data_IF_945776276764
#
_entry.id   IF_945776276764
#
_cell.length_a   1.000
_cell.length_b   1.000
_cell.length_c   1.000
_cell.angle_alpha   90.00
_cell.angle_beta   90.00
_cell.angle_gamma   90.00
#
_symmetry.space_group_name_H-M   'P 1'
#
loop_
_entity.id
_entity.type
_entity.pdbx_description
1 polymer ?
#
# COMPACT_ATOMS: atom_id res chain seq x y z
N UNK A 1 11.24 -40.89 7.22
CA UNK A 1 11.16 -39.81 6.18
C UNK A 1 12.03 -38.11 6.46
N UNK A 2 12.83 -37.92 5.70
CA UNK A 2 13.66 -36.81 5.73
C UNK A 2 13.04 -35.62 5.65
N UNK A 3 12.03 -34.86 6.56
CA UNK A 3 11.80 -34.04 6.62
C UNK A 3 12.62 -32.56 6.11
N UNK A 4 12.52 -31.48 5.35
CA UNK A 4 13.09 -30.58 4.59
C UNK A 4 13.16 -29.39 6.06
N UNK A 5 14.55 -29.19 5.51
CA UNK A 5 14.44 -28.10 6.91
C UNK A 5 13.44 -26.77 6.76
N UNK A 6 13.12 -26.10 5.83
CA UNK A 6 12.12 -25.55 5.89
C UNK A 6 11.35 -26.02 6.12
N UNK A 7 10.34 -26.28 6.54
CA UNK A 7 9.48 -27.41 7.05
C UNK A 7 9.21 -27.29 8.44
N UNK A 8 10.42 -27.71 9.15
CA UNK A 8 11.11 -27.61 10.65
C UNK A 8 10.84 -26.57 11.54
N UNK A 9 9.53 -26.20 12.17
CA UNK A 9 9.33 -25.11 12.77
C UNK A 9 10.19 -24.54 14.02
N UNK A 10 10.94 -24.99 14.12
CA UNK A 10 12.02 -24.67 15.41
C UNK A 10 13.56 -24.20 14.03
N UNK A 11 13.68 -24.88 13.07
CA UNK A 11 14.71 -24.17 12.44
C UNK A 11 13.89 -22.41 12.07
N UNK A 12 12.85 -22.45 11.16
CA UNK A 12 12.41 -21.71 11.04
C UNK A 12 12.30 -20.15 11.95
N UNK A 13 12.01 -20.93 13.03
CA UNK A 13 12.13 -19.66 14.13
C UNK A 13 13.60 -19.43 14.48
N UNK A 14 14.66 -20.50 14.93
CA UNK A 14 15.84 -20.06 14.74
C UNK A 14 16.37 -19.08 13.91
N UNK A 15 16.27 -19.11 12.89
CA UNK A 15 16.23 -18.01 11.61
C UNK A 15 15.81 -16.66 11.77
N UNK A 16 14.94 -16.67 12.23
CA UNK A 16 14.00 -15.60 12.66
C UNK A 16 14.49 -15.10 13.84
N UNK A 17 15.19 -15.57 15.13
CA UNK A 17 15.18 -14.91 15.75
C UNK A 17 16.88 -14.76 15.35
N UNK A 18 17.68 -15.10 14.85
CA UNK A 18 19.02 -14.83 14.28
C UNK A 18 18.88 -13.23 13.35
N UNK A 19 17.50 -13.69 12.43
CA UNK A 19 17.97 -11.85 11.77
C UNK A 19 17.72 -11.05 12.67
N UNK A 20 16.02 -10.97 13.65
CA UNK A 20 15.63 -10.03 15.01
C UNK A 20 16.78 -9.45 15.58
N UNK A 21 17.87 -10.33 15.80
CA UNK A 21 19.09 -10.52 16.74
C UNK A 21 20.05 -9.00 15.91
N UNK A 22 20.31 -9.81 14.67
CA UNK A 22 21.45 -8.70 13.92
C UNK A 22 20.13 -7.86 13.34
N UNK A 23 19.24 -7.18 13.13
CA UNK A 23 18.87 -5.80 13.19
C UNK A 23 18.86 -5.17 14.55
N UNK A 24 18.80 -5.70 15.86
CA UNK A 24 18.88 -5.35 17.25
C UNK A 24 20.36 -5.12 17.11
N UNK A 25 20.88 -5.66 16.57
CA UNK A 25 22.25 -5.33 16.55
C UNK A 25 23.07 -4.27 16.21
N UNK A 26 22.69 -4.40 15.04
CA UNK A 26 22.84 -3.12 13.83
C UNK A 26 22.44 -1.53 14.54
N UNK A 27 21.13 -1.61 15.26
CA UNK A 27 20.34 -0.67 15.67
C UNK A 27 21.17 0.14 16.46
N UNK A 28 21.75 -0.86 17.40
CA UNK A 28 22.42 -0.64 18.69
C UNK A 28 23.99 -0.63 18.91
N UNK A 29 24.86 -0.86 17.71
CA UNK A 29 25.88 -1.37 17.86
C UNK A 29 27.12 -0.73 16.55
N UNK A 30 25.71 0.23 15.91
CA UNK A 30 26.41 1.05 14.33
C UNK A 30 26.33 2.31 14.75
N UNK A 31 26.50 3.26 14.64
CA UNK A 31 26.47 4.30 14.42
C UNK A 31 26.09 5.04 13.24
N UNK A 32 26.77 4.57 11.72
CA UNK A 32 26.89 4.73 10.59
C UNK A 32 25.56 4.62 10.22
N UNK A 33 24.39 5.07 9.34
CA UNK A 33 23.46 5.47 8.89
C UNK A 33 23.25 4.63 7.81
N UNK A 34 24.20 4.75 7.37
CA UNK A 34 25.15 4.24 5.60
C UNK A 34 24.81 2.46 5.86
N UNK A 35 25.64 2.50 6.72
CA UNK A 35 26.17 0.58 7.57
C UNK A 35 24.93 0.35 7.69
N UNK A 36 24.19 1.07 8.67
CA UNK A 36 22.61 0.32 8.99
C UNK A 36 21.60 -0.40 7.93
N UNK A 37 21.66 0.92 6.75
CA UNK A 37 21.00 0.99 5.66
C UNK A 37 21.34 -0.59 4.83
N UNK A 38 22.66 -0.52 4.37
CA UNK A 38 23.54 -1.58 3.86
C UNK A 38 22.87 -2.68 4.31
N UNK A 39 23.13 -2.61 5.79
CA UNK A 39 23.08 -3.84 6.88
C UNK A 39 21.79 -4.75 6.08
N UNK A 40 20.82 -3.70 6.57
CA UNK A 40 19.66 -4.49 6.45
C UNK A 40 19.31 -4.63 5.66
N UNK A 41 19.04 -4.03 4.48
CA UNK A 41 19.07 -4.60 2.82
C UNK A 41 19.89 -5.44 2.67
N UNK A 42 21.00 -6.06 2.80
CA UNK A 42 22.19 -7.31 2.64
C UNK A 42 20.94 -8.40 3.25
N UNK A 43 21.19 -8.49 4.46
CA UNK A 43 20.24 -9.61 5.04
C UNK A 43 19.04 -10.01 4.93
N UNK A 44 18.32 -8.67 4.39
CA UNK A 44 16.99 -8.90 3.87
C UNK A 44 16.57 -9.82 2.75
N UNK A 45 17.49 -9.15 1.81
CA UNK A 45 17.65 -9.91 0.56
C UNK A 45 18.19 -11.28 0.55
N UNK A 46 19.41 -11.79 1.15
CA UNK A 46 20.07 -12.96 1.52
C UNK A 46 18.98 -13.93 2.20
N UNK A 47 18.25 -13.48 3.35
CA UNK A 47 16.86 -14.27 3.72
C UNK A 47 15.71 -14.39 2.70
N UNK A 48 15.97 -13.65 1.51
CA UNK A 48 14.77 -13.54 0.74
C UNK A 48 14.94 -15.08 -0.39
N UNK A 49 16.72 -14.70 -0.30
CA UNK A 49 17.44 -15.55 -1.66
C UNK A 49 17.03 -17.21 -1.18
N UNK A 50 17.41 -17.49 0.03
CA UNK A 50 17.55 -18.86 0.53
C UNK A 50 16.57 -19.37 1.56
N UNK A 51 14.96 -18.39 1.01
CA UNK A 51 13.76 -18.75 2.03
C UNK A 51 13.55 -20.36 1.45
N UNK A 52 13.69 -20.57 -0.01
CA UNK A 52 13.79 -22.08 -0.41
C UNK A 52 14.67 -23.12 -0.49
N UNK A 53 15.90 -22.76 0.25
CA UNK A 53 16.59 -23.49 -0.02
C UNK A 53 16.49 -24.78 1.06
N UNK A 54 17.14 -25.86 -0.20
CA UNK A 54 16.89 -27.32 0.75
C UNK A 54 17.48 -27.96 1.08
N UNK A 55 19.01 -27.75 0.82
CA UNK A 55 20.08 -28.33 1.51
C UNK A 55 20.55 -27.45 3.11
N UNK A 56 20.53 -28.55 3.76
CA UNK A 56 20.84 -28.41 5.62
C UNK A 56 22.51 -27.49 5.16
N UNK A 57 23.30 -27.88 4.59
CA UNK A 57 24.48 -27.39 4.62
C UNK A 57 24.58 -25.68 3.90
N UNK A 58 23.93 -25.75 3.11
CA UNK A 58 23.57 -23.92 2.46
C UNK A 58 23.38 -22.93 3.94
N UNK A 59 21.64 -23.93 4.49
CA UNK A 59 21.92 -22.85 5.16
C UNK A 59 22.18 -22.89 6.84
N UNK A 60 23.23 -24.19 6.89
CA UNK A 60 24.39 -23.94 8.04
C UNK A 60 25.51 -22.86 7.82
N UNK A 61 25.83 -22.47 6.12
CA UNK A 61 26.72 -22.22 6.01
C UNK A 61 26.45 -20.20 6.04
N UNK A 62 24.89 -20.44 5.98
CA UNK A 62 24.73 -18.77 6.10
C UNK A 62 23.93 -18.32 7.29
N UNK A 63 24.26 -19.39 8.08
CA UNK A 63 23.75 -18.83 9.79
C UNK A 63 25.21 -18.42 10.18
N UNK A 64 26.10 -19.68 9.59
CA UNK A 64 27.69 -19.35 10.40
C UNK A 64 28.11 -17.64 9.83
N UNK A 65 27.86 -17.79 8.64
CA UNK A 65 28.34 -16.20 8.02
C UNK A 65 27.43 -15.07 9.18
N UNK A 66 26.36 -14.97 9.26
CA UNK A 66 25.29 -14.61 10.00
C UNK A 66 25.86 -14.07 11.40
N UNK A 67 26.02 -15.60 11.94
CA UNK A 67 26.80 -15.44 13.43
C UNK A 67 28.21 -14.19 13.18
N UNK A 68 29.08 -14.65 12.62
CA UNK A 68 30.05 -14.06 12.44
C UNK A 68 30.10 -12.31 12.07
N UNK A 69 28.97 -12.41 11.50
CA UNK A 69 28.54 -11.04 11.51
C UNK A 69 28.19 -10.27 12.61
N UNK A 70 27.65 -10.83 13.66
CA UNK A 70 26.97 -10.37 14.90
C UNK A 70 28.10 -10.00 15.56
N UNK A 71 29.38 -11.12 15.64
CA UNK A 71 30.41 -11.05 16.56
C UNK A 71 31.41 -9.75 16.11
N UNK A 72 30.95 -9.48 14.87
CA UNK A 72 31.67 -8.00 14.23
C UNK A 72 31.16 -6.91 14.60
N UNK A 73 29.72 -6.96 14.71
CA UNK A 73 28.80 -5.67 15.15
C UNK A 73 28.84 -5.69 16.31
N UNK A 74 28.78 -6.85 17.54
CA UNK A 74 29.09 -6.78 19.18
C UNK A 74 30.25 -6.41 19.58
N UNK A 75 31.16 -6.31 18.74
CA UNK A 75 32.73 -6.25 18.70
C UNK A 75 33.34 -4.80 18.34
N UNK A 76 32.25 -3.89 17.66
CA UNK A 76 32.05 -2.07 16.75
C UNK A 76 33.69 -2.77 16.07
N UNK A 77 33.40 -3.92 15.49
CA UNK A 77 34.30 -4.03 14.19
C UNK A 77 34.14 -3.61 12.89
N UNK A 78 33.85 -1.97 12.66
CA UNK A 78 32.81 -2.07 11.44
C UNK A 78 33.75 -2.27 9.71
N UNK A 79 34.59 -2.05 9.98
CA UNK A 79 35.66 -2.52 8.80
C UNK A 79 35.68 -4.10 8.22
N UNK A 80 35.31 -4.85 9.30
CA UNK A 80 35.00 -6.34 9.30
C UNK A 80 34.33 -6.55 8.78
N UNK A 81 33.27 -6.10 9.64
CA UNK A 81 31.42 -6.31 9.07
C UNK A 81 31.02 -5.36 8.10
N UNK A 82 31.91 -4.38 7.49
CA UNK A 82 31.95 -4.36 5.95
C UNK A 82 32.23 -4.96 4.77
N UNK A 83 33.31 -5.46 5.02
CA UNK A 83 34.18 -6.64 4.12
C UNK A 83 33.49 -7.79 3.84
N UNK A 84 33.02 -8.25 4.74
CA UNK A 84 31.58 -9.74 5.19
C UNK A 84 30.28 -8.89 3.94
N UNK A 85 30.24 -7.91 4.34
CA UNK A 85 28.68 -7.87 3.38
C UNK A 85 29.07 -7.56 1.94
N UNK A 86 30.33 -7.09 1.31
CA UNK A 86 30.77 -6.69 -0.02
C UNK A 86 31.29 -8.46 -0.33
N UNK A 87 31.60 -9.11 0.47
CA UNK A 87 32.10 -10.39 -0.14
C UNK A 87 30.15 -11.51 -0.50
N UNK A 88 29.40 -11.03 0.33
CA UNK A 88 28.36 -11.40 0.33
C UNK A 88 27.05 -11.29 -0.90
N UNK A 89 27.98 -9.89 -1.34
CA UNK A 89 27.05 -9.16 -2.66
C UNK A 89 27.85 -9.32 -3.85
N UNK A 90 28.98 -9.29 -3.54
CA UNK A 90 30.02 -9.55 -5.23
C UNK A 90 29.36 -11.20 -5.80
N UNK A 91 29.37 -12.17 -4.54
CA UNK A 91 29.26 -13.51 -5.10
C UNK A 91 27.71 -13.70 -5.58
N UNK A 92 26.77 -12.59 -5.72
CA UNK A 92 25.41 -12.52 -6.60
C UNK A 92 25.57 -12.72 -8.19
N UNK A 93 26.90 -11.96 -7.96
CA UNK A 93 26.80 -11.67 -9.70
C UNK A 93 27.53 -12.30 -10.44
N UNK A 94 28.69 -12.85 -9.88
CA UNK A 94 29.79 -14.04 -10.43
C UNK A 94 29.88 -15.32 -10.50
N UNK A 95 28.42 -16.14 -11.08
CA UNK A 95 28.39 -17.50 -11.19
C UNK A 95 27.52 -17.73 -12.24
N UNK A 96 27.91 -17.48 -13.44
CA UNK A 96 27.69 -18.08 -14.75
C UNK A 96 29.00 -18.59 -15.24
N UNK A 97 29.39 -19.67 -14.64
CA UNK A 97 30.20 -20.36 -15.45
C UNK A 97 28.97 -20.84 -16.35
N UNK A 98 30.12 -20.11 -17.53
CA UNK A 98 30.07 -20.75 -18.99
C UNK A 98 30.21 -22.43 -19.52
N UNK A 99 29.16 -23.54 -19.28
CA UNK A 99 29.33 -24.30 -20.56
C UNK A 99 28.46 -24.03 -21.63
N UNK A 100 29.48 -24.17 -23.08
CA UNK A 100 28.97 -23.52 -24.03
C UNK A 100 27.86 -24.85 -24.88
N UNK A 101 26.54 -23.90 -25.28
CA UNK A 101 26.15 -24.36 -26.34
C UNK A 101 25.71 -23.38 -27.32
N UNK A 102 25.69 -23.93 -28.35
CA UNK A 102 25.93 -22.97 -29.45
C UNK A 102 24.50 -22.35 -29.39
N UNK A 103 24.35 -21.13 -30.66
CA UNK A 103 23.24 -20.50 -30.66
C UNK A 103 22.25 -19.68 -29.43
N UNK A 104 23.12 -18.87 -29.06
CA UNK A 104 21.61 -17.37 -28.48
C UNK A 104 22.04 -16.53 -29.56
N UNK A 105 21.86 -15.82 -30.14
CA UNK A 105 21.47 -14.55 -30.92
C UNK A 105 20.87 -13.62 -29.36
N UNK A 106 21.66 -12.56 -29.12
CA UNK A 106 21.69 -11.79 -28.32
C UNK A 106 19.73 -11.57 -28.75
N UNK A 107 19.10 -11.55 -27.77
CA UNK A 107 17.69 -11.06 -27.40
C UNK A 107 17.70 -9.61 -27.52
N UNK A 108 17.41 -9.10 -28.85
CA UNK A 108 17.41 -7.18 -29.11
C UNK A 108 16.35 -7.46 -28.37
N UNK A 109 16.54 -5.48 -27.98
CA UNK A 109 15.51 -5.48 -26.45
C UNK A 109 13.92 -5.63 -27.42
N UNK A 110 12.90 -6.59 -27.24
CA UNK A 110 11.99 -6.41 -27.87
C UNK A 110 10.81 -4.99 -27.81
N UNK A 111 10.57 -4.38 -28.71
CA UNK A 111 10.23 -3.26 -28.94
C UNK A 111 8.63 -3.27 -28.00
N UNK A 112 8.69 -2.55 -26.94
CA UNK A 112 7.62 -2.79 -26.25
C UNK A 112 5.99 -3.28 -26.73
N UNK A 113 5.74 -2.59 -27.67
CA UNK A 113 4.77 -3.13 -29.06
C UNK A 113 4.46 -3.97 -28.62
N UNK A 114 5.60 -4.67 -29.82
CA UNK A 114 5.87 -6.17 -30.27
C UNK A 114 5.43 -7.21 -29.32
N UNK A 115 5.58 -6.86 -27.82
CA UNK A 115 5.56 -7.68 -26.79
C UNK A 115 4.10 -7.82 -26.21
N UNK A 116 3.19 -6.31 -26.49
CA UNK A 116 1.72 -6.62 -26.27
C UNK A 116 0.66 -7.23 -27.38
N UNK A 117 1.70 -7.03 -28.32
CA UNK A 117 1.07 -7.50 -29.35
C UNK A 117 0.86 -9.17 -29.76
N UNK A 118 2.35 -9.70 -29.26
CA UNK A 118 2.37 -11.33 -28.78
C UNK A 118 1.25 -11.71 -27.74
N UNK A 119 1.18 -10.52 -26.55
CA UNK A 119 0.83 -11.43 -25.39
C UNK A 119 -1.01 -11.29 -25.61
N UNK A 120 -1.60 -10.47 -26.72
CA UNK A 120 -3.01 -10.11 -27.03
C UNK A 120 -3.19 -11.33 -27.87
N UNK A 121 -2.58 -11.88 -29.21
CA UNK A 121 -2.37 -12.76 -29.52
C UNK A 121 -2.46 -14.21 -29.23
N UNK A 122 -1.71 -14.45 -28.36
CA UNK A 122 -1.35 -15.65 -27.32
C UNK A 122 -2.80 -15.94 -26.55
N UNK A 123 -3.53 -14.86 -26.09
CA UNK A 123 -4.39 -14.67 -25.27
C UNK A 123 -6.22 -15.04 -26.33
N UNK A 124 -5.79 -14.64 -27.26
CA UNK A 124 -7.16 -14.77 -28.66
C UNK A 124 -7.02 -16.48 -28.93
N UNK A 125 -5.27 -17.11 -29.33
CA UNK A 125 -5.36 -18.22 -29.78
C UNK A 125 -5.41 -19.40 -28.98
N UNK A 126 -5.55 -18.95 -27.41
CA UNK A 126 -5.63 -20.14 -26.12
C UNK A 126 -7.56 -19.79 -26.39
N UNK A 127 -8.17 -18.87 -25.93
CA UNK A 127 -10.00 -18.51 -25.98
C UNK A 127 -10.03 -19.26 -27.02
N UNK A 128 -9.98 -19.29 -27.98
CA UNK A 128 -10.44 -19.72 -29.50
C UNK A 128 -10.03 -21.53 -29.62
N UNK A 129 -8.84 -21.87 -29.26
CA UNK A 129 -8.41 -23.04 -29.15
C UNK A 129 -9.28 -23.87 -27.76
N UNK A 130 -9.19 -23.23 -26.60
CA UNK A 130 -10.33 -23.88 -25.64
C UNK A 130 -11.92 -23.65 -26.21
N UNK A 131 -11.96 -23.21 -27.13
CA UNK A 131 -13.37 -23.44 -28.04
C UNK A 131 -13.35 -24.54 -29.26
N UNK A 132 -12.36 -24.60 -29.66
CA UNK A 132 -12.29 -25.73 -30.42
C UNK A 132 -12.34 -25.31 -32.03
N UNK A 133 -12.41 -23.80 -31.85
CA UNK A 133 -12.21 -23.13 -32.45
C UNK A 133 -11.18 -22.97 -34.18
N UNK A 134 -9.83 -23.26 -33.45
CA UNK A 134 -8.55 -23.34 -33.84
C UNK A 134 -8.03 -24.49 -33.76
N UNK A 135 -6.94 -25.00 -34.53
CA UNK A 135 -5.92 -25.68 -34.74
C UNK A 135 -5.03 -25.82 -33.09
N UNK A 136 -4.49 -26.73 -32.82
CA UNK A 136 -3.31 -26.47 -32.28
C UNK A 136 -1.90 -25.51 -32.22
N UNK A 137 -1.97 -26.82 -33.26
CA UNK A 137 -0.60 -25.65 -34.21
C UNK A 137 -0.88 -25.13 -35.33
N UNK A 138 -0.33 -23.54 -35.38
CA UNK A 138 -0.97 -22.60 -36.49
C UNK A 138 0.97 -22.07 -36.48
N UNK A 139 0.82 -22.01 -38.16
CA UNK A 139 1.90 -21.61 -38.69
C UNK A 139 2.08 -20.27 -38.08
N UNK A 140 3.57 -19.37 -38.08
CA UNK A 140 4.14 -17.92 -37.62
C UNK A 140 3.10 -17.23 -38.44
N UNK A 141 3.40 -17.56 -39.63
CA UNK A 141 3.00 -16.80 -41.05
C UNK A 141 1.04 -16.48 -40.71
N UNK A 142 0.17 -17.65 -40.39
CA UNK A 142 -0.95 -17.14 -40.19
C UNK A 142 -1.35 -16.43 -39.12
N UNK A 143 -0.53 -16.44 -38.13
CA UNK A 143 -0.20 -15.87 -36.97
C UNK A 143 -0.44 -14.77 -36.60
N UNK A 144 0.39 -13.44 -37.46
CA UNK A 144 0.90 -12.49 -37.89
C UNK A 144 0.20 -11.66 -38.83
N UNK A 145 -0.54 -12.44 -40.41
CA UNK A 145 -1.14 -11.82 -40.91
C UNK A 145 -2.43 -12.25 -41.28
N UNK A 146 -3.39 -13.02 -39.96
CA UNK A 146 -4.46 -13.30 -40.03
C UNK A 146 -4.77 -12.84 -38.87
N UNK A 147 -4.58 -13.94 -37.70
CA UNK A 147 -5.07 -14.11 -36.01
C UNK A 147 -4.95 -12.80 -35.51
N UNK A 148 -3.33 -12.18 -36.17
CA UNK A 148 -2.69 -10.55 -34.79
C UNK A 148 -3.70 -9.34 -35.52
N UNK A 149 -4.22 -9.12 -36.42
CA UNK A 149 -5.37 -8.38 -37.08
C UNK A 149 -6.84 -8.44 -36.38
N UNK A 150 -6.74 -9.62 -36.29
CA UNK A 150 -8.56 -10.43 -35.50
C UNK A 150 -8.38 -9.82 -33.94
N UNK A 151 -7.15 -10.38 -33.48
CA UNK A 151 -6.93 -10.43 -31.99
C UNK A 151 -7.08 -8.82 -31.80
N UNK A 152 -6.40 -8.18 -32.46
CA UNK A 152 -6.32 -6.69 -32.42
C UNK A 152 -7.55 -5.79 -32.69
N UNK A 153 -8.62 -6.70 -33.47
CA UNK A 153 -9.88 -6.12 -34.04
C UNK A 153 -10.67 -6.66 -32.70
N UNK A 154 -10.76 -7.55 -32.19
CA UNK A 154 -11.62 -8.30 -30.94
C UNK A 154 -11.51 -7.39 -29.77
N UNK A 155 -10.21 -7.24 -29.48
CA UNK A 155 -9.70 -6.11 -27.92
C UNK A 155 -10.22 -4.84 -28.45
N UNK A 156 -10.30 -4.34 -29.77
CA UNK A 156 -10.74 -3.15 -29.93
C UNK A 156 -12.17 -2.55 -29.97
N UNK A 157 -13.01 -3.94 -30.30
CA UNK A 157 -14.57 -4.00 -30.29
C UNK A 157 -14.86 -4.16 -28.53
N UNK A 158 -14.06 -5.24 -27.97
CA UNK A 158 -14.57 -5.02 -26.27
C UNK A 158 -13.94 -3.55 -26.22
N UNK A 159 -12.94 -2.78 -25.98
CA UNK A 159 -12.68 -1.47 -25.82
C UNK A 159 -14.02 -0.41 -26.10
N UNK A 160 -14.65 -0.54 -27.07
CA UNK A 160 -15.38 0.51 -28.36
C UNK A 160 -16.54 0.31 -27.48
N UNK A 161 -17.15 -1.20 -26.88
CA UNK A 161 -18.84 -0.98 -26.18
C UNK A 161 -18.34 -0.63 -24.71
N UNK A 162 -17.24 -0.88 -24.19
CA UNK A 162 -17.29 0.24 -23.30
C UNK A 162 -16.88 1.76 -22.76
N UNK A 163 -17.02 1.91 -24.13
CA UNK A 163 -17.25 3.10 -24.35
C UNK A 163 -17.96 3.87 -24.33
N UNK A 164 -19.03 2.92 -25.36
CA UNK A 164 -20.22 2.97 -25.83
C UNK A 164 -21.16 2.92 -24.18
N UNK A 165 -20.88 2.04 -23.58
CA UNK A 165 -21.86 1.56 -22.10
C UNK A 165 -21.46 2.76 -21.22
N UNK A 166 -20.47 3.41 -21.68
CA UNK A 166 -19.78 4.89 -20.43
C UNK A 166 -20.66 6.13 -21.35
N UNK A 167 -21.00 6.21 -22.42
CA UNK A 167 -21.53 7.38 -22.99
C UNK A 167 -22.95 6.89 -22.63
N UNK A 168 -23.36 5.90 -23.10
CA UNK A 168 -25.09 5.15 -22.59
C UNK A 168 -25.53 5.92 -20.96
N UNK A 169 -24.66 5.60 -20.17
CA UNK A 169 -24.71 6.18 -18.65
C UNK A 169 -24.50 7.43 -18.57
N UNK A 170 -24.31 8.42 -19.78
CA UNK A 170 -24.43 9.88 -19.34
C UNK A 170 -23.30 10.32 -18.81
N UNK A 171 -23.37 11.56 -18.47
CA UNK A 171 -22.37 11.91 -18.14
C UNK A 171 -21.77 11.85 -16.60
N UNK A 172 -20.43 11.50 -15.75
CA UNK A 172 -20.42 11.66 -14.84
C UNK A 172 -20.54 12.07 -13.91
N UNK A 173 -21.28 11.48 -12.75
CA UNK A 173 -21.99 12.23 -11.81
C UNK A 173 -20.47 13.20 -10.70
N UNK A 174 -21.20 13.81 -10.37
CA UNK A 174 -20.22 14.62 -9.26
C UNK A 174 -20.40 14.65 -8.23
N UNK A 175 -20.22 13.96 -6.93
CA UNK A 175 -20.73 13.94 -5.36
C UNK A 175 -19.90 14.32 -4.52
N UNK A 176 -20.38 14.72 -3.40
CA UNK A 176 -19.02 14.80 -1.87
C UNK A 176 -19.07 13.42 -1.53
N UNK A 177 -17.46 13.03 -1.43
CA UNK A 177 -16.87 12.05 -0.58
C UNK A 177 -16.16 12.40 0.63
N UNK A 178 -16.33 11.64 1.61
CA UNK A 178 -15.74 12.27 2.62
C UNK A 178 -14.64 10.44 2.56
N UNK A 179 -13.64 11.17 4.03
CA UNK A 179 -12.86 9.81 4.48
C UNK A 179 -12.65 10.05 5.85
N UNK A 180 -12.96 9.39 6.71
CA UNK A 180 -12.56 9.31 8.31
C UNK A 180 -11.14 9.61 8.56
N UNK A 181 -10.81 10.49 9.58
CA UNK A 181 -10.12 10.76 10.31
C UNK A 181 -10.45 10.99 11.73
N UNK A 182 -9.82 9.98 12.75
CA UNK A 182 -10.39 9.72 13.96
C UNK A 182 -12.19 10.02 13.97
N UNK A 183 -12.05 11.54 15.06
CA UNK A 183 -13.23 11.76 14.67
C UNK A 183 -13.78 13.00 13.76
N UNK A 184 -13.26 13.33 12.84
CA UNK A 184 -13.48 14.12 12.14
C UNK A 184 -13.56 13.25 10.70
N UNK A 185 -14.37 14.27 10.05
CA UNK A 185 -14.52 13.67 8.16
C UNK A 185 -14.60 14.96 7.61
N UNK A 186 -13.36 14.01 6.34
CA UNK A 186 -12.07 15.38 5.37
C UNK A 186 -13.41 15.03 4.09
N UNK A 187 -14.42 15.63 4.32
CA UNK A 187 -14.97 15.94 2.79
C UNK A 187 -13.96 16.01 1.25
N UNK A 188 -14.36 15.80 0.67
CA UNK A 188 -13.87 16.88 -0.54
C UNK A 188 -15.10 16.02 -2.23
N UNK A 189 -14.93 16.73 -3.14
CA UNK A 189 -15.23 16.72 -4.36
C UNK A 189 -14.75 15.03 -4.94
N UNK A 190 -15.38 14.14 -5.35
CA UNK A 190 -15.14 13.29 -6.51
C UNK A 190 -15.93 14.01 -8.34
N UNK A 191 -14.78 13.72 -9.11
CA UNK A 191 -15.64 14.06 -10.51
C UNK A 191 -14.64 13.10 -11.13
N UNK A 192 -15.15 13.59 -12.83
CA UNK A 192 -14.27 12.67 -13.57
C UNK A 192 -13.01 13.38 -13.89
N UNK A 193 -12.69 14.69 -13.22
CA UNK A 193 -11.18 15.22 -13.22
C UNK A 193 -10.68 15.43 -11.75
N UNK A 194 -11.27 14.94 -10.83
CA UNK A 194 -10.99 14.85 -9.52
C UNK A 194 -10.86 13.00 -9.13
N UNK A 195 -10.16 12.24 -10.15
CA UNK A 195 -10.26 10.70 -9.86
C UNK A 195 -8.38 10.46 -9.64
N UNK A 196 -8.32 9.37 -9.16
CA UNK A 196 -7.24 8.61 -8.98
C UNK A 196 -5.59 9.75 -8.75
N UNK A 197 -5.10 9.44 -9.88
CA UNK A 197 -3.61 10.24 -10.04
C UNK A 197 -3.55 12.09 -10.48
N UNK A 198 -5.30 12.65 -10.70
CA UNK A 198 -5.39 13.68 -10.86
C UNK A 198 -6.04 14.33 -9.65
N UNK A 199 -6.33 13.48 -8.43
CA UNK A 199 -6.47 13.91 -7.29
C UNK A 199 -5.47 15.11 -6.66
N UNK A 200 -5.78 16.32 -6.13
CA UNK A 200 -4.78 17.57 -5.65
C UNK A 200 -4.10 16.48 -5.01
N UNK A 201 -3.00 17.10 -4.73
CA UNK A 201 -1.87 16.64 -4.09
C UNK A 201 -1.95 17.29 -3.11
N UNK A 202 -2.27 18.40 -2.99
CA UNK A 202 -2.97 19.05 -1.50
C UNK A 202 -3.32 18.56 -0.56
N UNK A 203 -4.99 17.77 -1.32
CA UNK A 203 -5.63 17.29 -0.69
C UNK A 203 -5.19 16.22 0.09
N UNK A 204 -4.26 15.02 -0.74
CA UNK A 204 -3.69 14.30 -0.53
C UNK A 204 -2.42 14.32 1.01
N UNK A 205 -1.88 15.41 1.02
CA UNK A 205 -1.25 15.97 1.68
C UNK A 205 -2.16 16.01 3.24
N UNK A 206 -2.87 16.93 2.95
CA UNK A 206 -4.10 17.31 4.26
C UNK A 206 -4.75 15.68 4.65
N UNK A 207 -5.15 14.82 4.23
CA UNK A 207 -5.75 14.07 4.40
C UNK A 207 -4.50 13.26 5.35
N UNK A 208 -3.32 13.02 4.93
CA UNK A 208 -2.37 12.10 5.85
C UNK A 208 -2.05 12.69 6.62
N UNK A 209 -1.73 14.23 6.85
CA UNK A 209 -1.37 15.10 7.91
C UNK A 209 -2.64 15.36 9.10
N UNK A 210 -3.48 14.95 8.94
CA UNK A 210 -5.18 14.47 9.44
C UNK A 210 -4.98 13.25 10.09
N UNK A 211 -5.05 12.36 8.96
CA UNK A 211 -5.05 11.00 9.69
C UNK A 211 -3.91 10.65 10.94
N UNK A 212 -2.18 11.35 10.64
CA UNK A 212 -1.53 11.15 11.80
C UNK A 212 -1.67 11.61 13.11
N UNK A 213 -2.21 12.74 12.60
CA UNK A 213 -2.74 13.90 13.86
C UNK A 213 -3.48 13.04 14.50
N UNK A 214 -4.82 12.31 13.88
CA UNK A 214 -5.77 11.58 14.65
C UNK A 214 -5.17 10.51 15.34
N UNK A 215 -4.31 9.84 14.69
CA UNK A 215 -3.81 8.91 15.17
C UNK A 215 -2.47 9.02 16.47
N UNK A 216 -2.13 9.93 16.37
CA UNK A 216 -1.24 10.74 17.74
C UNK A 216 -2.30 11.10 18.84
N UNK A 217 -3.64 11.29 18.39
CA UNK A 217 -5.01 11.63 19.77
C UNK A 217 -4.96 10.12 20.10
N UNK A 218 -5.51 8.94 19.91
CA UNK A 218 -5.77 7.94 19.80
C UNK A 218 -4.52 7.16 20.72
N UNK A 219 -3.00 7.53 20.20
CA UNK A 219 -2.01 6.97 21.11
C UNK A 219 -1.86 7.70 22.27
N UNK A 220 -1.98 8.93 22.21
CA UNK A 220 -2.12 9.83 23.75
C UNK A 220 -3.24 9.26 24.07
N UNK A 221 -4.71 9.27 24.05
CA UNK A 221 -5.27 8.41 24.84
C UNK A 221 -5.58 7.12 25.45
N UNK A 222 -4.59 6.63 24.65
CA UNK A 222 -4.46 4.71 25.26
C UNK A 222 -3.42 5.10 26.40
N UNK A 223 -2.25 6.24 25.99
CA UNK A 223 -0.90 6.55 27.63
C UNK A 223 -1.94 6.78 28.54
N UNK A 224 -2.45 7.89 28.10
CA UNK A 224 -3.44 7.93 29.42
C UNK A 224 -4.38 7.20 30.14
N UNK A 225 -4.76 6.12 29.40
CA UNK A 225 -5.32 4.96 29.89
C UNK A 225 -4.73 3.97 30.26
N UNK A 226 -3.13 4.08 30.22
CA UNK A 226 -2.33 2.87 30.90
C UNK A 226 -1.94 4.11 31.98
N UNK A 227 -1.17 5.26 32.11
CA UNK A 227 -1.09 6.06 33.31
C UNK A 227 -2.07 6.12 34.26
N UNK A 228 -3.31 6.01 34.04
CA UNK A 228 -4.46 6.21 34.83
C UNK A 228 -4.89 4.55 35.39
N UNK A 229 -4.12 3.62 35.35
CA UNK A 229 -4.21 2.34 35.96
C UNK A 229 -2.84 2.60 36.85
N UNK A 230 -1.99 3.23 36.91
CA UNK A 230 -0.47 3.15 37.56
C UNK A 230 -0.94 4.21 38.52
N UNK A 231 -1.38 5.73 38.01
CA UNK A 231 -1.39 6.28 39.01
C UNK A 231 -3.05 6.37 40.09
N UNK A 232 -4.04 5.14 39.52
CA UNK A 232 -4.64 4.50 40.58
C UNK A 232 -4.31 3.62 41.41
N UNK A 233 -3.24 2.73 41.29
CA UNK A 233 -2.52 2.04 42.36
C UNK A 233 -1.31 3.05 43.37
N UNK A 234 -1.02 3.78 43.17
CA UNK A 234 -0.17 5.08 43.81
C UNK A 234 -0.58 5.74 44.43
N UNK A 235 -2.39 5.73 44.24
CA UNK A 235 -3.45 6.68 44.58
C UNK A 235 -3.94 5.50 46.07
N UNK A 236 -3.93 4.40 45.79
CA UNK A 236 -4.52 3.43 46.19
C UNK A 236 -3.63 3.19 47.79
N UNK A 237 -1.89 3.47 47.20
CA UNK A 237 -1.09 3.21 48.15
C UNK A 237 -0.88 3.98 49.69
N UNK A 238 -1.18 5.51 48.63
CA UNK A 238 -0.79 6.69 49.15
C UNK A 238 -2.22 6.59 50.33
N UNK A 239 -3.68 6.67 49.77
CA UNK A 239 -4.70 6.54 50.54
C UNK A 239 -4.59 5.38 51.87
N UNK A 240 -4.00 4.21 51.32
CA UNK A 240 -3.80 3.04 52.37
C UNK A 240 -2.94 4.01 53.50
N UNK A 241 -1.36 4.25 53.26
CA UNK A 241 -0.57 5.04 54.19
C UNK A 241 -1.52 5.46 55.17
N UNK A 242 -1.92 6.18 54.47
CA UNK A 242 -2.45 7.84 55.22
C UNK A 242 -3.56 7.71 56.13
N UNK A 243 -4.65 6.63 55.87
CA UNK A 243 -6.22 6.23 56.14
C UNK A 243 -6.26 4.73 56.67
N UNK A 244 -5.27 3.99 56.38
CA UNK A 244 -5.16 2.35 56.75
C UNK A 244 -6.80 2.05 56.00
N UNK A 245 -7.39 2.77 54.73
CA UNK A 245 -8.45 1.97 54.19
C UNK A 245 -8.10 1.43 52.81
N UNK A 246 -8.34 0.55 52.56
CA UNK A 246 -8.46 -0.31 51.09
C UNK A 246 -9.72 0.31 50.67
N UNK A 247 -9.46 1.47 49.35
CA UNK A 247 -10.65 1.88 48.60
C UNK A 247 -10.94 0.82 47.63
N UNK A 248 -12.44 0.86 46.96
CA UNK A 248 -12.44 -0.31 45.86
C UNK A 248 -12.94 0.60 44.74
N UNK A 249 -12.39 0.48 43.41
CA UNK A 249 -13.04 0.93 42.34
C UNK A 249 -12.41 1.03 40.81
N UNK A 250 -12.76 1.27 40.13
CA UNK A 250 -12.39 0.98 38.76
C UNK A 250 -11.42 2.61 38.23
N UNK A 251 -10.27 2.48 37.84
CA UNK A 251 -9.86 3.55 37.53
C UNK A 251 -10.26 4.69 36.08
N UNK A 252 -11.08 3.31 35.02
CA UNK A 252 -11.32 4.31 33.78
C UNK A 252 -12.75 4.64 34.06
N UNK A 253 -13.10 4.18 35.07
CA UNK A 253 -15.01 4.75 35.38
C UNK A 253 -14.48 6.38 35.82
N UNK A 254 -13.84 6.52 36.29
CA UNK A 254 -13.17 7.58 37.38
C UNK A 254 -13.06 8.48 36.20
N UNK A 255 -12.18 8.28 35.05
CA UNK A 255 -11.41 9.35 34.58
C UNK A 255 -12.37 9.52 33.15
N UNK A 256 -12.39 8.38 32.35
CA UNK A 256 -13.57 8.05 30.95
C UNK A 256 -14.91 7.91 31.32
N UNK A 257 -15.66 7.52 32.16
CA UNK A 257 -16.86 8.30 32.27
C UNK A 257 -17.69 9.29 33.09
N UNK A 258 -18.40 9.89 32.75
CA UNK A 258 -18.63 11.08 33.21
C UNK A 258 -20.15 10.39 34.30
N UNK A 259 -19.57 9.49 34.88
CA UNK A 259 -20.59 9.02 36.31
C UNK A 259 -19.98 9.59 37.64
N UNK A 260 -20.98 10.56 38.38
CA UNK A 260 -21.45 10.94 39.02
C UNK A 260 -21.20 9.80 40.68
N UNK A 261 -21.13 8.88 40.30
CA UNK A 261 -21.45 7.65 41.59
C UNK A 261 -20.07 7.39 41.71
N UNK A 262 -18.84 8.60 41.77
CA UNK A 262 -17.83 8.51 42.55
C UNK A 262 -18.24 9.59 44.06
N UNK A 263 -19.20 9.98 44.02
CA UNK A 263 -20.25 10.93 45.01
C UNK A 263 -20.14 10.27 46.29
N UNK A 264 -20.47 8.59 45.85
CA UNK A 264 -20.47 8.11 47.42
C UNK A 264 -19.38 7.15 48.14
N UNK A 265 -18.44 7.47 47.85
CA UNK A 265 -17.20 7.76 48.32
C UNK A 265 -16.73 9.06 48.78
N UNK A 266 -16.70 9.43 49.55
CA UNK A 266 -16.19 10.73 50.25
C UNK A 266 -14.83 11.39 49.40
N UNK A 267 -14.56 12.24 49.43
CA UNK A 267 -13.36 13.08 48.27
C UNK A 267 -11.72 12.79 48.96
N UNK A 268 -11.31 11.49 47.94
CA UNK A 268 -10.32 10.92 48.94
C UNK A 268 -9.64 11.78 47.83
N UNK A 269 -9.08 12.44 49.25
CA UNK A 269 -7.82 13.98 48.25
C UNK A 269 -6.89 13.06 47.20
N UNK A 270 -6.01 11.63 47.76
CA UNK A 270 -5.14 11.76 47.32
C UNK A 270 -5.46 10.80 45.69
N UNK A 271 -6.62 10.28 45.66
CA UNK A 271 -6.92 9.46 44.07
C UNK A 271 -7.37 10.70 43.14
N UNK A 272 -8.13 11.57 43.94
CA UNK A 272 -8.50 13.39 42.89
C UNK A 272 -7.43 13.87 42.34
N UNK A 273 -5.89 13.95 43.20
CA UNK A 273 -4.83 14.59 43.46
C UNK A 273 -3.64 13.81 41.74
N UNK A 274 -4.40 12.20 41.97
CA UNK A 274 -3.50 11.72 40.89
C UNK A 274 -4.13 11.63 39.31
N UNK A 275 -5.44 11.44 39.74
CA UNK A 275 -6.23 11.13 38.31
C UNK A 275 -6.85 12.50 37.81
N UNK A 276 -7.11 13.66 38.66
CA UNK A 276 -7.47 15.00 37.62
C UNK A 276 -6.30 15.63 36.73
N UNK A 277 -5.08 15.49 36.42
CA UNK A 277 -4.50 15.96 35.88
C UNK A 277 -4.61 14.81 34.51
N UNK A 278 -4.92 13.86 34.43
CA UNK A 278 -4.37 12.54 33.56
C UNK A 278 -6.38 13.01 32.49
N UNK A 279 -7.11 13.09 33.53
CA UNK A 279 -8.82 13.78 33.16
C UNK A 279 -8.36 14.95 32.60
N UNK A 280 -7.77 16.02 32.72
CA UNK A 280 -7.58 17.18 32.67
C UNK A 280 -7.27 16.69 30.55
N UNK A 281 -6.12 15.96 31.03
CA UNK A 281 -5.34 15.52 29.55
C UNK A 281 -6.25 15.19 28.11
N UNK A 282 -7.00 14.21 28.89
CA UNK A 282 -8.47 13.29 28.21
C UNK A 282 -9.33 14.47 27.67
N UNK A 283 -9.49 14.83 28.40
CA UNK A 283 -11.21 16.06 28.13
C UNK A 283 -10.26 17.38 26.85
N UNK A 284 -8.65 17.48 26.93
CA UNK A 284 -7.93 18.44 26.26
C UNK A 284 -8.21 17.52 25.12
N UNK A 285 -7.50 16.94 24.85
CA UNK A 285 -7.43 16.00 23.42
C UNK A 285 -8.84 15.63 22.94
N UNK A 286 -9.91 15.60 23.55
CA UNK A 286 -11.48 15.47 23.16
C UNK A 286 -11.97 17.16 22.48
N UNK A 287 -11.50 18.13 23.29
CA UNK A 287 -11.67 19.60 22.56
C UNK A 287 -11.41 19.90 21.50
N UNK A 288 -9.88 19.09 21.50
CA UNK A 288 -9.19 19.48 19.92
C UNK A 288 -9.89 18.87 19.33
N UNK A 289 -10.08 17.55 19.46
CA UNK A 289 -10.91 16.62 18.25
C UNK A 289 -12.07 17.04 18.00
N UNK A 290 -13.19 17.54 18.65
CA UNK A 290 -14.09 18.43 18.73
C UNK A 290 -13.50 19.73 17.46
N UNK A 291 -13.02 20.59 18.11
CA UNK A 291 -12.38 21.42 17.34
C UNK A 291 -12.07 21.44 15.58
N UNK A 292 -10.99 20.18 15.47
CA UNK A 292 -10.65 19.89 14.38
C UNK A 292 -11.76 19.23 13.34
N UNK A 293 -13.24 18.61 14.09
CA UNK A 293 -14.41 18.04 13.30
C UNK A 293 -15.19 19.24 12.98
N UNK A 294 -15.14 20.08 13.91
CA UNK A 294 -15.76 21.29 13.75
C UNK A 294 -15.02 22.75 12.44
N UNK A 295 -14.16 22.21 12.12
CA UNK A 295 -13.24 23.16 11.13
C UNK A 295 -13.60 22.55 9.75
N UNK A 296 -13.45 20.53 9.67
CA UNK A 296 -13.93 19.95 8.55
C UNK A 296 -15.15 19.98 7.88
N UNK A 297 -16.12 20.21 8.88
CA UNK A 297 -17.59 20.68 8.68
C UNK A 297 -18.06 22.19 8.27
N UNK A 298 -16.89 22.85 8.64
CA UNK A 298 -17.33 24.17 8.34
C UNK A 298 -16.78 24.13 7.00
N UNK A 299 -15.08 23.68 6.74
CA UNK A 299 -14.56 23.51 5.23
C UNK A 299 -16.10 22.93 4.25
N UNK A 300 -16.68 22.13 4.69
CA UNK A 300 -17.99 21.43 3.63
C UNK A 300 -18.87 22.40 3.29
N UNK A 301 -19.58 23.07 3.94
CA UNK A 301 -20.47 23.82 4.14
C UNK A 301 -20.18 25.36 3.32
N UNK A 302 -18.61 26.06 3.09
CA UNK A 302 -18.55 26.85 3.03
C UNK A 302 -17.88 26.63 1.89
N UNK A 303 -16.70 25.95 1.66
CA UNK A 303 -15.81 25.68 -0.13
C UNK A 303 -16.23 24.63 -0.61
N UNK A 304 -17.08 23.89 -0.03
CA UNK A 304 -17.23 22.64 -1.03
C UNK A 304 -18.89 22.43 -1.14
N UNK A 305 -19.85 23.18 -0.31
CA UNK A 305 -21.15 23.26 -0.92
C UNK A 305 -21.74 23.53 -1.93
N UNK A 306 -21.59 24.71 -2.49
CA UNK A 306 -21.57 25.55 -3.81
C UNK A 306 -20.62 26.15 -4.85
N UNK A 307 -19.56 26.55 -4.27
CA UNK A 307 -18.50 26.59 -5.82
C UNK A 307 -18.44 25.53 -6.15
N UNK A 308 -17.33 25.12 -5.42
CA UNK A 308 -16.31 23.47 -5.52
C UNK A 308 -17.01 22.97 -6.60
N UNK A 309 -18.00 22.29 -6.38
CA UNK A 309 -19.02 21.06 -6.35
C UNK A 309 -19.86 21.89 -8.30
N UNK A 310 -20.06 23.00 -8.03
CA UNK A 310 -20.83 23.05 -9.03
C UNK A 310 -19.77 23.60 -10.26
N UNK A 311 -18.49 23.93 -10.13
CA UNK A 311 -17.05 23.78 -11.00
C UNK A 311 -17.02 22.58 -12.13
N UNK A 312 -16.62 21.53 -10.86
CA UNK A 312 -16.59 20.58 -11.12
C UNK A 312 -17.87 19.38 -11.92
N UNK A 313 -18.87 20.04 -11.79
CA UNK A 313 -20.02 19.47 -12.48
C UNK A 313 -19.87 19.64 -13.90
N UNK A 314 -19.73 21.51 -13.95
CA UNK A 314 -20.11 22.14 -15.37
C UNK A 314 -18.70 21.19 -16.37
N UNK A 315 -17.37 21.11 -15.15
CA UNK A 315 -16.14 20.77 -16.33
C UNK A 315 -16.66 19.40 -16.48
N UNK A 316 -17.63 18.39 -15.49
CA UNK A 316 -17.67 16.88 -16.06
C UNK A 316 -18.46 16.49 -17.48
N UNK A 317 -19.49 17.75 -17.17
CA UNK A 317 -20.60 17.77 -18.24
C UNK A 317 -19.89 18.61 -19.68
N UNK A 318 -18.95 19.03 -20.12
CA UNK A 318 -18.37 19.47 -20.81
C UNK A 318 -17.31 18.42 -21.31
N UNK A 319 -17.08 17.67 -20.57
CA UNK A 319 -15.64 16.34 -20.87
C UNK A 319 -16.80 15.39 -21.25
N UNK A 320 -17.66 15.27 -20.92
CA UNK A 320 -18.63 14.45 -21.22
C UNK A 320 -19.10 14.84 -22.75
N UNK A 321 -20.04 16.10 -23.17
CA UNK A 321 -19.98 16.46 -24.16
C UNK A 321 -19.26 16.57 -25.55
N UNK A 322 -18.01 16.99 -25.52
CA UNK A 322 -16.41 16.53 -25.91
C UNK A 322 -16.59 14.86 -26.76
N UNK A 323 -16.64 14.11 -25.87
CA UNK A 323 -16.31 12.55 -26.01
C UNK A 323 -17.99 12.17 -26.88
N UNK A 324 -18.72 12.61 -26.71
CA UNK A 324 -20.29 12.35 -27.54
C UNK A 324 -19.82 13.27 -28.72
N UNK A 325 -19.48 14.11 -28.87
CA UNK A 325 -19.57 14.50 -30.12
C UNK A 325 -18.32 13.73 -31.00
N UNK A 326 -17.14 13.46 -30.11
CA UNK A 326 -15.80 12.26 -30.92
C UNK A 326 -16.70 11.10 -31.47
N UNK A 327 -17.25 10.28 -30.39
CA UNK A 327 -18.05 9.68 -30.62
C UNK A 327 -18.86 9.51 -31.88
N UNK A 328 -20.00 10.81 -32.24
CA UNK A 328 -20.97 10.44 -32.84
C UNK A 328 -20.54 10.87 -34.53
N UNK A 329 -18.78 11.51 -34.43
CA UNK A 329 -18.06 11.84 -35.62
C UNK A 329 -17.52 10.45 -35.92
N UNK A 330 -16.98 9.42 -35.31
CA UNK A 330 -16.43 8.75 -35.68
C UNK A 330 -17.40 7.47 -35.85
N UNK A 331 -18.13 7.10 -35.02
CA UNK A 331 -19.10 6.75 -35.56
C UNK A 331 -20.21 7.05 -37.34
N UNK A 332 -20.43 8.05 -37.61
CA UNK A 332 -20.74 8.42 -38.51
C UNK A 332 -19.97 8.66 -39.90
N UNK A 333 -18.35 8.62 -39.77
CA UNK A 333 -17.55 8.87 -40.46
C UNK A 333 -16.86 7.49 -40.82
N UNK A 334 -16.17 6.82 -40.11
CA UNK A 334 -15.51 5.69 -39.87
C UNK A 334 -15.55 4.51 -39.20
N UNK A 335 -17.07 4.14 -38.16
CA UNK A 335 -16.96 2.95 -38.10
C UNK A 335 -17.70 2.07 -39.43
N UNK A 336 -17.89 2.66 -40.04
CA UNK A 336 -18.73 1.89 -41.45
C UNK A 336 -18.03 1.27 -42.04
N UNK A 337 -16.28 1.81 -41.82
CA UNK A 337 -15.32 1.64 -43.44
C UNK A 337 -14.17 0.73 -42.53
N UNK A 338 -15.02 0.33 -41.02
CA UNK A 338 -13.76 -0.79 -40.45
C UNK A 338 -13.79 -2.12 -41.66
N UNK A 339 -11.52 -2.21 -41.09
CA UNK A 339 -11.65 -3.49 -41.75
C UNK A 339 -9.96 -3.71 -41.04
N UNK A 340 -10.15 -5.54 -40.40
CA UNK A 340 -9.34 -5.35 -39.60
C UNK A 340 -7.64 -5.48 -40.12
N UNK A 341 -7.79 -6.20 -41.63
CA UNK A 341 -6.74 -6.59 -42.56
C UNK A 341 -5.82 -4.92 -42.76
N UNK A 342 -6.88 -3.75 -42.69
CA UNK A 342 -5.84 -2.69 -43.33
C UNK A 342 -5.54 -1.82 -42.12
N UNK A 343 -4.44 -1.58 -42.29
CA UNK A 343 -3.78 -0.89 -41.13
C UNK A 343 -4.88 0.23 -40.24
N UNK A 344 -4.65 1.51 -41.56
CA UNK A 344 -5.45 2.81 -41.50
C UNK A 344 -6.93 2.67 -41.30
N UNK A 345 -7.98 1.79 -41.35
CA UNK A 345 -8.93 1.23 -41.52
C UNK A 345 -9.18 0.36 -40.16
N UNK A 346 -7.90 -0.26 -39.36
CA UNK A 346 -8.20 -1.15 -38.01
C UNK A 346 -9.13 -0.16 -37.22
N UNK A 347 -9.89 -1.38 -36.18
CA UNK A 347 -10.56 -0.56 -34.98
C UNK A 347 -9.58 0.19 -34.30
N UNK A 348 -8.18 -0.53 -33.58
CA UNK A 348 -7.29 0.12 -33.07
C UNK A 348 -7.08 1.38 -33.41
N UNK A 349 -6.29 1.54 -34.79
CA UNK A 349 -6.14 2.82 -35.40
C UNK A 349 -7.41 4.01 -35.65
N UNK A 350 -8.38 3.84 -35.57
CA UNK A 350 -9.57 4.40 -35.49
C UNK A 350 -10.13 5.38 -33.85
N UNK A 351 -9.89 3.91 -33.20
CA UNK A 351 -9.75 4.36 -31.67
C UNK A 351 -8.85 5.10 -31.14
N UNK A 352 -7.65 5.24 -31.60
CA UNK A 352 -6.65 6.20 -31.63
C UNK A 352 -6.50 7.44 -32.17
N UNK A 353 -6.79 7.38 -33.51
CA UNK A 353 -7.25 8.66 -33.79
C UNK A 353 -8.50 9.50 -33.63
N UNK A 354 -9.13 9.08 -32.76
CA UNK A 354 -10.51 9.49 -32.00
C UNK A 354 -10.33 9.85 -30.04
N UNK A 355 -8.78 9.30 -30.05
CA UNK A 355 -8.43 9.54 -28.54
C UNK A 355 -9.09 8.30 -27.43
N UNK A 356 -9.89 7.41 -27.99
CA UNK A 356 -10.42 6.51 -26.99
C UNK A 356 -9.91 5.07 -26.66
#
# INVERSE_FOLDING_TARGET
MVTHFGELKQHRLYVLHWYRYTLRNTTKYVESEHLKLRLRTIVKSQLFKHRTDKSSWSAYISLQKLRELNKCLTKRKTIKAWNLLTEVSEKSQNRRTSMQSVSNVPNAPVRPVLAKESTILNHFIAGKQAKGLLPKVIPQQYKTQLLLPLALHDMALARLHREELKLARGPPKTYLNYTNAGRSRIWFVRSALNKSSRQSKSLGIMIRKEKKWAQGVLDARKRCEEDCVWAWQEALWEELLDSGRLVQGNPIEYVFENNSNFGKFGPLKNVTDWLNPIRDCVRGLELEAQHHALRFKKFKDDVLGRKSWQYFQTKSDELYARRLSRYRAMARRDLSKVTPFVARRSLPSILDKYHF
#
